data_IF_664546069438
#
_entry.id   IF_664546069438
#
_cell.length_a   1.000
_cell.length_b   1.000
_cell.length_c   1.000
_cell.angle_alpha   90.00
_cell.angle_beta   90.00
_cell.angle_gamma   90.00
#
_symmetry.space_group_name_H-M   'P 1'
#
loop_
_entity.id
_entity.type
_entity.pdbx_description
1 polymer ?
#
# COMPACT_ATOMS: atom_id res chain seq x y z
N UNK A 1 3.49 -5.15 8.60
CA UNK A 1 3.66 -4.14 9.77
C UNK A 1 4.92 -3.39 9.45
N UNK A 2 5.50 -2.19 9.73
CA UNK A 2 6.43 -2.17 9.60
C UNK A 2 6.73 -0.63 10.70
N UNK A 3 7.91 -0.84 11.20
CA UNK A 3 8.59 -0.03 12.56
C UNK A 3 9.52 0.90 11.78
N UNK A 4 9.08 2.33 11.82
CA UNK A 4 10.17 3.50 11.75
C UNK A 4 10.47 4.12 12.36
N UNK A 5 11.96 4.29 12.90
CA UNK A 5 12.15 5.18 14.25
C UNK A 5 13.26 6.66 13.57
N UNK A 6 12.46 7.50 13.51
CA UNK A 6 13.56 8.73 12.89
C UNK A 6 14.53 8.79 13.69
N UNK A 7 15.57 9.43 13.46
CA UNK A 7 16.51 9.61 14.26
C UNK A 7 16.43 10.43 14.54
N UNK A 8 16.71 10.70 16.16
CA UNK A 8 16.61 11.75 17.27
C UNK A 8 15.10 11.69 17.36
N UNK A 9 14.03 11.28 17.10
CA UNK A 9 12.48 11.25 17.51
C UNK A 9 12.33 10.47 18.48
N UNK A 10 11.19 10.80 19.44
CA UNK A 10 11.18 9.91 20.96
C UNK A 10 10.06 9.15 20.30
N UNK A 11 9.54 9.22 19.22
CA UNK A 11 8.08 8.57 18.38
C UNK A 11 8.64 7.34 17.74
N UNK A 12 7.88 6.28 17.13
CA UNK A 12 8.34 4.87 16.44
C UNK A 12 6.87 5.48 16.11
N UNK A 13 7.00 5.34 14.43
CA UNK A 13 6.09 4.88 13.68
C UNK A 13 5.36 3.51 12.97
N UNK A 14 4.44 3.40 13.39
CA UNK A 14 3.96 2.15 12.98
C UNK A 14 3.17 1.79 11.57
N UNK A 15 3.30 1.04 10.68
CA UNK A 15 2.43 1.13 9.28
C UNK A 15 1.50 -0.44 9.42
N UNK A 16 1.00 -0.25 9.37
CA UNK A 16 -0.46 -1.35 9.76
C UNK A 16 -0.09 -1.89 10.62
N UNK A 17 -1.00 -3.05 11.65
CA UNK A 17 -1.04 -3.73 13.09
C UNK A 17 -0.74 -4.69 12.90
N UNK A 18 -1.59 -5.84 11.49
CA UNK A 18 -1.57 -7.34 11.35
C UNK A 18 -2.38 -8.29 11.99
N UNK A 19 -2.14 -9.35 11.94
CA UNK A 19 -3.27 -10.41 12.55
C UNK A 19 -2.62 -11.27 13.66
N UNK A 20 -1.60 -11.37 13.40
CA UNK A 20 -0.53 -12.88 14.65
C UNK A 20 -0.70 -11.68 15.66
N UNK A 21 -0.82 -12.79 16.67
CA UNK A 21 -0.48 -12.16 18.13
C UNK A 21 1.06 -11.38 18.44
N UNK A 22 2.03 -12.15 18.00
CA UNK A 22 3.54 -11.63 17.87
C UNK A 22 3.90 -10.32 17.82
N UNK A 23 2.95 -9.44 16.32
CA UNK A 23 2.89 -8.55 15.92
C UNK A 23 2.13 -7.17 16.97
N UNK A 24 1.25 -7.96 17.87
CA UNK A 24 0.60 -6.98 18.76
C UNK A 24 1.84 -7.45 20.35
N UNK A 25 2.56 -7.99 20.47
CA UNK A 25 3.01 -8.20 21.42
C UNK A 25 4.88 -7.08 20.79
N UNK A 26 5.15 -7.23 19.51
CA UNK A 26 6.19 -6.19 19.20
C UNK A 26 5.44 -4.80 18.94
N UNK A 27 4.67 -4.29 19.10
CA UNK A 27 4.20 -3.11 19.12
C UNK A 27 3.75 -2.45 20.50
N UNK A 28 3.66 -3.41 21.21
CA UNK A 28 3.24 -2.95 23.19
C UNK A 28 4.88 -3.42 23.30
N UNK A 29 5.85 -4.09 22.53
CA UNK A 29 7.31 -3.66 23.63
C UNK A 29 7.98 -2.79 23.10
N UNK A 30 7.15 -1.50 22.12
CA UNK A 30 7.90 -0.71 21.47
C UNK A 30 8.33 0.46 22.85
N UNK A 31 9.29 0.74 23.07
CA UNK A 31 9.33 1.66 24.27
C UNK A 31 9.19 3.52 23.55
N UNK A 32 8.76 4.01 24.51
CA UNK A 32 8.34 5.87 24.34
C UNK A 32 7.13 5.67 23.12
N UNK A 33 6.59 6.89 22.68
CA UNK A 33 6.08 7.18 21.85
C UNK A 33 5.56 6.28 20.43
N UNK A 34 4.39 6.48 20.63
CA UNK A 34 4.37 5.49 18.87
C UNK A 34 2.73 5.95 18.36
N UNK A 35 2.65 6.38 17.14
CA UNK A 35 2.05 6.57 15.99
C UNK A 35 1.69 5.68 15.20
N UNK A 36 0.78 5.25 15.23
CA UNK A 36 -0.22 3.77 14.33
C UNK A 36 -0.41 5.04 12.92
N UNK A 37 -0.28 4.37 11.73
CA UNK A 37 -0.75 4.66 10.47
C UNK A 37 -1.58 3.09 10.35
N UNK A 38 -2.68 3.50 9.37
CA UNK A 38 -3.65 2.71 9.47
C UNK A 38 -3.74 2.70 7.50
N UNK A 39 -2.80 1.73 6.86
CA UNK A 39 -2.97 1.55 5.10
C UNK A 39 -4.61 1.79 4.56
N UNK A 40 -5.59 0.78 5.36
CA UNK A 40 -6.57 0.98 5.33
C UNK A 40 -7.23 -0.30 5.77
N UNK A 41 -8.65 -0.20 5.45
CA UNK A 41 -9.70 -1.29 6.78
C UNK A 41 -9.64 -2.78 6.33
N UNK A 42 -8.57 -3.41 5.95
CA UNK A 42 -8.94 -5.09 5.80
C UNK A 42 -8.59 -5.45 7.03
N UNK A 43 -8.99 -6.19 7.61
CA UNK A 43 -9.02 -7.27 8.92
C UNK A 43 -7.66 -7.59 8.89
N UNK A 44 -6.54 -7.87 8.03
CA UNK A 44 -4.83 -7.92 8.24
C UNK A 44 -4.16 -6.68 8.52
N UNK A 45 -4.74 -5.54 8.17
CA UNK A 45 -4.43 -4.64 8.44
C UNK A 45 -4.65 -3.77 10.09
N UNK A 46 -5.58 -3.86 10.73
CA UNK A 46 -6.18 -3.55 11.32
C UNK A 46 -6.91 -3.97 12.48
N UNK A 47 -6.31 -5.68 12.52
CA UNK A 47 -7.13 -6.58 13.86
C UNK A 47 -6.51 -6.44 15.21
N UNK A 48 -5.08 -5.86 15.14
CA UNK A 48 -4.44 -6.07 16.35
C UNK A 48 -4.77 -4.35 17.07
N UNK A 49 -5.09 -3.01 16.55
CA UNK A 49 -5.35 -2.08 16.72
C UNK A 49 -6.16 -2.08 18.18
N UNK A 50 -6.72 -2.88 18.44
CA UNK A 50 -7.81 -3.46 20.49
C UNK A 50 -6.86 -3.96 21.29
N UNK A 51 -5.46 -4.46 20.52
CA UNK A 51 -4.42 -5.06 21.36
C UNK A 51 -3.45 -4.36 21.48
N UNK A 52 -3.36 -3.26 21.09
CA UNK A 52 -2.09 -2.83 21.46
C UNK A 52 -2.34 -1.11 21.77
N UNK A 53 -1.39 -0.61 22.51
CA UNK A 53 -1.06 1.01 23.25
C UNK A 53 -0.63 1.91 21.87
N UNK A 54 -1.19 3.02 21.50
CA UNK A 54 -0.26 3.84 20.78
C UNK A 54 -0.77 5.28 21.26
N UNK A 55 0.14 6.54 20.81
CA UNK A 55 -0.16 7.39 21.16
C UNK A 55 -1.45 8.46 20.42
N UNK A 56 -0.98 8.07 18.97
CA UNK A 56 -2.14 8.58 17.64
C UNK A 56 -2.01 7.76 16.71
N UNK A 57 -3.52 7.60 16.36
CA UNK A 57 -3.78 6.57 15.20
C UNK A 57 -3.96 7.71 13.79
N UNK A 58 -3.27 7.29 12.76
CA UNK A 58 -3.44 7.81 11.36
C UNK A 58 -4.17 6.98 10.75
N UNK A 59 -5.98 7.52 10.09
CA UNK A 59 -6.84 6.52 9.26
C UNK A 59 -7.41 7.61 8.17
N UNK A 60 -8.11 7.22 7.11
CA UNK A 60 -8.91 7.55 6.39
C UNK A 60 -10.27 8.11 6.99
N UNK A 61 -11.52 8.32 6.15
CA UNK A 61 -12.86 8.39 6.77
C UNK A 61 -13.26 7.50 6.87
N UNK A 62 -12.70 6.53 5.98
CA UNK A 62 -13.30 4.98 5.43
C UNK A 62 -13.03 3.79 6.90
N UNK A 63 -11.33 3.88 6.93
CA UNK A 63 -11.16 3.32 7.76
C UNK A 63 -11.58 3.07 9.01
N UNK A 64 -11.82 5.21 9.62
CA UNK A 64 -12.29 5.24 10.79
C UNK A 64 -13.67 4.64 11.00
N UNK A 65 -14.29 4.25 9.86
CA UNK A 65 -15.96 3.85 10.41
C UNK A 65 -15.70 2.13 11.16
N UNK A 66 -14.30 1.59 10.57
CA UNK A 66 -14.37 0.42 11.17
C UNK A 66 -12.94 0.25 12.31
N UNK A 67 -12.41 1.09 12.95
CA UNK A 67 -11.35 0.89 13.93
C UNK A 67 -12.28 2.07 14.84
N UNK A 68 -13.29 2.98 14.55
CA UNK A 68 -13.86 3.50 15.31
C UNK A 68 -13.20 4.66 15.92
N UNK A 69 -11.64 4.76 15.82
CA UNK A 69 -10.76 5.62 16.64
C UNK A 69 -9.76 6.39 15.11
N UNK A 70 -8.82 7.68 15.69
CA UNK A 70 -7.96 8.00 14.85
C UNK A 70 -8.24 9.49 14.13
N UNK A 71 -7.44 9.78 14.08
CA UNK A 71 -7.26 11.15 13.37
C UNK A 71 -7.59 11.00 11.77
N UNK A 72 -8.57 11.91 10.99
CA UNK A 72 -8.70 11.99 9.60
C UNK A 72 -7.52 12.25 9.02
N UNK A 73 -6.85 11.93 7.96
CA UNK A 73 -6.02 12.14 6.82
C UNK A 73 -6.94 12.33 5.83
N UNK A 74 -6.81 13.87 5.28
CA UNK A 74 -7.28 14.35 4.20
C UNK A 74 -6.31 15.27 3.21
N UNK A 75 -5.81 14.51 2.32
CA UNK A 75 -5.28 14.50 1.61
C UNK A 75 -3.41 14.21 2.24
N UNK A 76 -2.45 15.17 2.45
CA UNK A 76 -1.39 14.69 2.97
C UNK A 76 -0.77 15.72 4.27
N UNK A 77 -0.27 15.24 5.23
CA UNK A 77 0.22 15.42 6.57
C UNK A 77 1.97 15.34 6.49
N UNK A 78 2.39 16.74 6.73
CA UNK A 78 4.23 16.15 7.05
C UNK A 78 4.46 16.17 8.14
N UNK A 79 5.36 15.53 9.07
CA UNK A 79 5.58 15.57 10.22
C UNK A 79 6.92 16.78 10.40
N UNK A 80 7.87 16.75 11.60
CA UNK A 80 8.86 17.68 11.72
C UNK A 80 10.07 16.55 11.73
N UNK A 81 9.53 15.13 12.07
CA UNK A 81 10.84 13.85 11.80
C UNK A 81 10.77 13.74 10.70
N UNK A 82 10.37 14.23 9.47
CA UNK A 82 10.39 13.86 7.95
C UNK A 82 9.29 12.68 8.04
N UNK A 83 8.55 12.03 8.45
CA UNK A 83 6.95 11.22 8.32
C UNK A 83 6.44 11.82 6.80
N UNK A 84 5.86 11.90 6.37
CA UNK A 84 4.60 11.93 5.42
C UNK A 84 3.61 11.13 5.03
N UNK A 85 2.72 11.28 5.54
CA UNK A 85 1.47 10.22 5.23
C UNK A 85 0.79 10.87 4.49
N UNK A 86 0.01 10.46 3.27
CA UNK A 86 -0.75 10.67 2.05
C UNK A 86 -2.12 9.62 1.67
N UNK A 87 -2.98 10.44 0.86
CA UNK A 87 -3.88 9.43 -0.06
C UNK A 87 -3.41 8.85 -0.91
N UNK A 88 -3.87 7.65 -1.24
CA UNK A 88 -3.61 7.02 -2.99
C UNK A 88 -4.75 6.64 -3.38
N UNK A 89 -5.08 7.04 -4.34
CA UNK A 89 -6.39 6.29 -5.33
C UNK A 89 -5.87 4.69 -5.50
N UNK A 90 -6.91 4.10 -5.03
CA UNK A 90 -6.70 2.47 -4.88
C UNK A 90 -8.20 1.67 -5.87
N UNK A 91 -7.75 0.50 -6.40
CA UNK A 91 -8.77 -0.18 -6.75
C UNK A 91 -9.22 -1.41 -5.85
N UNK A 92 -8.43 -1.40 -4.61
CA UNK A 92 -7.92 -2.49 -3.43
C UNK A 92 -9.11 -2.10 -2.45
N UNK A 93 -9.05 -0.76 -2.09
CA UNK A 93 -10.17 -0.17 -1.06
C UNK A 93 -10.18 0.85 -1.17
N UNK A 94 -11.22 1.59 -0.44
CA UNK A 94 -11.80 2.64 -0.51
C UNK A 94 -10.97 3.76 0.50
N UNK A 95 -10.20 4.72 0.32
CA UNK A 95 -9.20 5.59 0.95
C UNK A 95 -8.24 4.55 1.67
N UNK A 96 -7.13 4.24 0.93
CA UNK A 96 -6.07 4.37 0.81
C UNK A 96 -4.65 5.03 1.63
N UNK A 97 -4.15 4.76 2.84
CA UNK A 97 -3.09 5.68 2.87
C UNK A 97 -1.53 5.37 2.60
N UNK A 98 -0.53 5.97 2.18
CA UNK A 98 0.81 5.37 1.75
C UNK A 98 1.44 6.42 3.19
N UNK A 99 2.99 5.97 3.36
CA UNK A 99 3.71 6.77 4.45
C UNK A 99 4.93 6.49 3.64
N UNK A 100 5.71 7.86 3.61
CA UNK A 100 6.99 7.76 3.22
C UNK A 100 7.71 8.56 4.35
N UNK A 101 9.12 7.89 4.09
CA UNK A 101 10.23 8.03 5.10
C UNK A 101 11.66 7.77 4.23
N UNK A 102 12.41 9.09 3.81
CA UNK A 102 13.40 9.22 3.05
C UNK A 102 13.55 8.49 1.92
N UNK A 103 14.25 7.05 1.40
CA UNK A 103 14.07 6.29 -0.07
C UNK A 103 13.19 5.53 0.11
N UNK A 104 12.27 5.99 0.74
CA UNK A 104 11.09 4.29 1.06
C UNK A 104 9.45 4.85 1.10
N UNK A 105 8.82 4.75 0.08
CA UNK A 105 7.49 4.91 0.25
C UNK A 105 6.75 3.61 0.63
N UNK A 106 5.56 2.98 2.04
CA UNK A 106 4.98 2.29 1.98
C UNK A 106 3.62 2.27 1.42
N UNK A 107 3.55 1.54 1.13
CA UNK A 107 1.98 1.55 -0.21
C UNK A 107 0.79 0.42 0.49
N UNK A 108 1.46 0.08 1.37
CA UNK A 108 0.24 -1.16 2.13
C UNK A 108 -0.45 -2.13 0.85
N UNK A 109 -1.30 -2.32 0.52
CA UNK A 109 -2.00 -3.04 -0.46
C UNK A 109 -3.25 -2.17 -1.76
N UNK A 110 -2.37 -1.04 -2.02
CA UNK A 110 -3.07 0.47 -2.34
C UNK A 110 -2.87 0.27 -4.36
N UNK A 111 -1.62 -0.87 -4.13
CA UNK A 111 -1.31 -1.68 -5.46
C UNK A 111 -2.45 -2.54 -6.41
N UNK A 112 -2.93 -3.39 -5.32
CA UNK A 112 -3.67 -3.98 -5.77
C UNK A 112 -4.98 -4.12 -6.24
N UNK A 113 -5.40 -5.34 -6.95
CA UNK A 113 -6.79 -4.85 -7.81
C UNK A 113 -7.80 -5.48 -6.61
N UNK A 114 -9.13 -5.21 -7.05
CA UNK A 114 -10.13 -5.07 -6.73
C UNK A 114 -10.72 -6.59 -6.99
N UNK A 115 -11.13 -7.69 -5.40
CA UNK A 115 -11.18 -8.86 -6.04
C UNK A 115 -12.94 -9.40 -6.01
N UNK A 116 -13.65 -9.06 -6.83
CA UNK A 116 -14.85 -9.63 -7.23
C UNK A 116 -15.06 -11.06 -7.59
N UNK A 117 -15.64 -11.88 -7.09
CA UNK A 117 -16.17 -13.37 -7.19
C UNK A 117 -14.83 -13.89 -8.07
N UNK A 118 -15.09 -14.06 -8.92
CA UNK A 118 -13.69 -14.59 -10.21
C UNK A 118 -13.20 -13.84 -10.32
N UNK A 119 -13.50 -12.48 -10.67
CA UNK A 119 -12.76 -11.87 -11.32
C UNK A 119 -11.95 -10.60 -10.50
N UNK A 120 -10.32 -10.59 -10.53
CA UNK A 120 -9.46 -9.57 -10.23
C UNK A 120 -9.52 -8.78 -11.08
N UNK A 121 -10.15 -7.28 -11.38
CA UNK A 121 -10.20 -5.95 -11.91
C UNK A 121 -9.79 -5.20 -10.91
N UNK A 122 -9.19 -4.34 -12.00
CA UNK A 122 -8.40 -2.64 -11.74
C UNK A 122 -9.84 -1.76 -12.15
N UNK A 123 -10.13 -0.72 -11.62
CA UNK A 123 -10.86 0.43 -12.14
C UNK A 123 -10.26 1.36 -12.86
N UNK A 124 -10.48 1.28 -14.25
CA UNK A 124 -9.46 2.59 -15.15
C UNK A 124 -9.34 3.07 -14.00
N UNK A 125 -9.94 4.35 -13.77
CA UNK A 125 -9.93 5.94 -13.32
C UNK A 125 -9.18 6.00 -12.32
N UNK A 126 -9.07 4.73 -10.85
CA UNK A 126 -8.56 4.74 -9.99
C UNK A 126 -7.31 4.26 -10.32
N UNK A 127 -6.75 3.48 -11.05
CA UNK A 127 -5.46 2.99 -11.74
C UNK A 127 -4.84 4.27 -12.37
N UNK A 128 -5.24 4.97 -13.21
CA UNK A 128 -4.57 6.09 -13.60
C UNK A 128 -4.58 7.62 -12.69
N UNK A 129 -5.14 7.65 -11.80
CA UNK A 129 -5.07 8.00 -10.66
C UNK A 129 -3.64 7.62 -9.39
N UNK A 130 -3.75 6.42 -9.30
CA UNK A 130 -2.86 5.83 -8.41
C UNK A 130 -1.48 5.74 -9.30
N UNK A 131 -1.29 6.09 -10.45
CA UNK A 131 -0.25 5.69 -11.38
C UNK A 131 0.54 7.33 -11.08
N UNK A 132 -0.67 7.88 -11.48
CA UNK A 132 -0.57 9.74 -11.15
C UNK A 132 0.26 9.73 -9.78
N UNK A 133 -0.20 9.60 -8.76
CA UNK A 133 0.05 9.60 -7.71
C UNK A 133 1.77 8.65 -7.31
N UNK A 134 1.74 7.48 -7.60
CA UNK A 134 2.85 7.26 -7.65
C UNK A 134 3.85 7.77 -8.33
N UNK A 135 3.91 8.38 -9.25
CA UNK A 135 4.85 9.53 -10.13
C UNK A 135 5.13 10.62 -9.37
N UNK A 136 4.49 10.94 -8.54
CA UNK A 136 4.74 12.34 -7.15
C UNK A 136 5.31 11.77 -6.20
N UNK A 137 5.32 10.60 -5.78
CA UNK A 137 6.23 10.12 -4.52
C UNK A 137 7.92 10.75 -5.12
N UNK A 138 8.56 11.17 -4.03
CA UNK A 138 9.86 11.23 -4.39
C UNK A 138 10.40 9.84 -4.20
N UNK A 139 10.16 8.93 -3.38
CA UNK A 139 10.82 8.34 -2.57
C UNK A 139 11.12 7.23 -3.79
N UNK A 140 12.76 7.01 -4.15
CA UNK A 140 12.94 5.48 -5.22
C UNK A 140 13.10 4.03 -5.31
N UNK A 141 12.23 3.84 -3.35
CA UNK A 141 11.97 2.63 -3.38
C UNK A 141 10.24 1.95 -2.85
N UNK A 142 9.71 1.60 -3.14
CA UNK A 142 8.31 0.98 -3.01
C UNK A 142 8.40 0.11 -1.94
N UNK A 143 7.68 -0.37 -0.96
CA UNK A 143 7.28 -1.23 0.10
C UNK A 143 5.99 -1.70 -0.48
N UNK A 144 5.67 -2.99 -0.81
CA UNK A 144 4.31 -3.70 -0.98
C UNK A 144 3.92 -4.88 0.11
N UNK A 145 2.94 -4.57 0.36
CA UNK A 145 2.41 -5.42 1.25
C UNK A 145 2.34 -6.89 0.42
N UNK A 146 2.39 -7.93 1.18
CA UNK A 146 2.01 -9.22 0.40
C UNK A 146 3.07 -9.59 -0.59
N UNK A 147 4.06 -8.75 -1.14
CA UNK A 147 4.86 -9.17 -2.24
C UNK A 147 6.13 -10.02 -1.87
N UNK A 148 6.79 -10.92 -2.42
CA UNK A 148 8.05 -11.83 -2.17
C UNK A 148 9.36 -10.92 -1.96
N UNK A 149 9.04 -9.61 -2.99
CA UNK A 149 10.13 -8.77 -2.72
C UNK A 149 9.79 -7.13 -1.83
N UNK A 150 9.55 -7.63 -1.52
CA UNK A 150 8.96 -6.37 -0.19
C UNK A 150 9.15 -4.74 -0.77
N UNK A 151 10.65 -4.79 -1.23
CA UNK A 151 11.25 -3.43 -1.48
C UNK A 151 11.25 -3.77 -3.01
N UNK A 152 10.58 -2.94 -4.00
CA UNK A 152 11.10 -2.40 -5.44
C UNK A 152 11.37 -1.55 -5.67
N UNK A 153 11.99 -1.12 -6.79
CA UNK A 153 12.46 0.33 -7.22
C UNK A 153 11.19 0.91 -8.04
N UNK A 154 11.19 1.99 -7.64
CA UNK A 154 9.55 2.64 -7.84
C UNK A 154 9.38 2.54 -9.22
N UNK A 155 10.29 2.64 -10.24
CA UNK A 155 10.07 2.88 -11.22
C UNK A 155 9.73 1.36 -12.11
N UNK A 156 10.33 -0.11 -11.91
CA UNK A 156 10.17 -1.10 -11.60
C UNK A 156 8.14 -1.28 -11.52
N UNK A 157 7.82 -0.79 -10.31
CA UNK A 157 6.60 -1.01 -10.05
C UNK A 157 5.40 -0.24 -11.11
N UNK A 158 6.30 1.37 -11.78
CA UNK A 158 5.19 2.02 -12.03
C UNK A 158 5.46 1.17 -13.77
N UNK A 159 6.03 0.68 -14.23
CA UNK A 159 6.55 0.28 -15.51
C UNK A 159 4.77 -1.49 -15.83
N UNK A 160 5.30 -1.86 -14.48
CA UNK A 160 4.05 -2.72 -14.34
C UNK A 160 2.75 -1.89 -14.51
N UNK A 161 2.46 -1.72 -13.90
CA UNK A 161 0.85 -0.58 -13.85
C UNK A 161 0.54 0.09 -14.92
N UNK A 162 1.36 0.95 -15.85
CA UNK A 162 1.61 1.31 -16.95
C UNK A 162 1.48 0.76 -18.20
N UNK A 163 1.68 -1.23 -17.99
CA UNK A 163 1.59 -1.82 -18.81
C UNK A 163 0.11 -2.41 -18.35
N UNK A 164 -0.48 -2.89 -17.41
CA UNK A 164 -1.75 -3.00 -17.12
C UNK A 164 -2.52 -2.17 -17.79
N UNK A 165 -2.34 -0.93 -17.64
CA UNK A 165 -3.33 0.19 -17.53
C UNK A 165 -3.32 0.21 -19.70
N UNK A 166 -2.49 0.14 -20.26
CA UNK A 166 -2.13 -0.11 -21.55
C UNK A 166 -2.90 -1.84 -22.22
N UNK A 167 -3.19 -1.99 -21.42
CA UNK A 167 -4.29 -3.55 -21.75
C UNK A 167 -5.83 -3.19 -21.99
N UNK A 168 -6.39 -1.71 -21.69
CA UNK A 168 -7.32 -1.26 -21.18
C UNK A 168 -8.01 -1.63 -22.49
N UNK A 169 -9.10 -2.49 -22.63
CA UNK A 169 -10.13 -2.77 -24.08
C UNK A 169 -11.06 -1.42 -24.40
N UNK A 170 -11.32 -1.35 -25.80
CA UNK A 170 -11.38 0.08 -25.35
C UNK A 170 -12.86 0.74 -24.89
N UNK A 171 -13.01 1.65 -24.31
CA UNK A 171 -14.56 2.09 -23.61
C UNK A 171 -14.82 1.05 -22.40
N UNK A 172 -13.64 0.42 -21.92
CA UNK A 172 -13.54 -0.62 -20.78
C UNK A 172 -13.87 0.27 -19.40
N UNK A 173 -14.41 0.52 -18.60
CA UNK A 173 -14.20 1.18 -17.48
C UNK A 173 -13.06 0.12 -16.06
N UNK A 174 -13.29 -0.97 -16.60
CA UNK A 174 -12.35 -2.24 -16.21
C UNK A 174 -11.51 -2.78 -16.46
N UNK A 175 -10.44 -3.27 -16.06
CA UNK A 175 -9.37 -4.16 -16.33
C UNK A 175 -9.41 -5.41 -15.47
N UNK A 176 -9.81 -6.65 -16.83
CA UNK A 176 -9.58 -7.46 -15.95
C UNK A 176 -8.17 -8.42 -15.97
N UNK A 177 -7.74 -8.68 -14.71
CA UNK A 177 -5.98 -9.08 -14.79
C UNK A 177 -5.97 -10.65 -14.73
N UNK A 178 -6.83 -11.29 -14.35
CA UNK A 178 -6.91 -12.79 -14.46
C UNK A 178 -6.24 -13.57 -15.92
N UNK A 179 -5.90 -13.08 -16.73
CA UNK A 179 -5.29 -13.25 -17.37
C UNK A 179 -3.34 -12.92 -17.64
N UNK A 180 -3.18 -12.16 -16.31
CA UNK A 180 -2.06 -11.75 -16.86
C UNK A 180 -0.90 -12.28 -15.42
N UNK A 181 -2.39 -12.97 -14.52
CA UNK A 181 -1.52 -13.98 -13.38
C UNK A 181 -1.63 -15.42 -13.62
N UNK A 182 -0.26 -16.10 -13.28
CA UNK A 182 -0.67 -17.39 -13.35
C UNK A 182 -1.34 -18.30 -12.12
N UNK A 183 -1.86 -19.32 -11.93
CA UNK A 183 -2.49 -19.90 -10.98
C UNK A 183 -1.91 -19.51 -9.70
N UNK A 184 -0.49 -19.40 -9.15
CA UNK A 184 0.17 -19.12 -8.32
C UNK A 184 0.27 -17.31 -7.83
N UNK A 185 -0.23 -16.88 -8.25
CA UNK A 185 -0.46 -15.27 -8.39
C UNK A 185 1.35 -14.63 -9.39
N UNK A 186 1.88 -15.30 -10.29
CA UNK A 186 2.88 -14.69 -10.84
C UNK A 186 2.26 -13.97 -12.16
N UNK A 187 3.08 -13.43 -12.85
CA UNK A 187 2.78 -12.47 -13.68
C UNK A 187 3.04 -13.48 -15.25
N UNK A 188 2.06 -13.50 -15.64
CA UNK A 188 2.27 -14.62 -17.03
C UNK A 188 3.41 -13.72 -17.88
N UNK A 189 4.51 -14.25 -18.40
CA UNK A 189 5.54 -13.94 -19.11
C UNK A 189 4.11 -13.47 -20.60
N UNK A 190 4.39 -12.30 -21.16
CA UNK A 190 3.96 -11.59 -22.53
C UNK A 190 5.69 -11.91 -23.33
N UNK A 191 5.52 -12.86 -24.16
CA UNK A 191 7.03 -12.32 -25.04
C UNK A 191 6.61 -11.16 -26.02
N UNK A 192 7.30 -10.10 -25.21
CA UNK A 192 7.40 -8.81 -25.46
C UNK A 192 8.24 -9.22 -27.29
N UNK A 193 7.83 -8.67 -28.32
CA UNK A 193 8.06 -8.58 -29.30
C UNK A 193 9.58 -7.85 -29.62
N UNK A 194 10.14 -7.48 -28.96
CA UNK A 194 11.79 -7.21 -28.31
C UNK A 194 12.77 -7.70 -27.71
N UNK A 195 12.01 -9.14 -27.08
CA UNK A 195 13.35 -10.42 -27.00
C UNK A 195 14.02 -9.68 -25.65
N UNK A 196 13.48 -8.87 -24.97
CA UNK A 196 13.64 -8.58 -23.45
C UNK A 196 12.87 -9.38 -22.19
N UNK A 197 13.02 -11.12 -21.90
CA UNK A 197 12.58 -11.36 -20.50
C UNK A 197 12.58 -10.97 -19.81
N UNK A 198 12.08 -9.87 -18.90
CA UNK A 198 11.88 -9.25 -17.90
C UNK A 198 10.88 -10.28 -17.09
N UNK A 199 11.45 -11.12 -16.22
CA UNK A 199 11.12 -12.10 -15.09
C UNK A 199 10.71 -10.92 -13.94
N UNK A 200 8.94 -10.90 -14.04
CA UNK A 200 8.81 -10.12 -12.80
C UNK A 200 7.86 -10.86 -11.64
N UNK A 201 8.95 -11.14 -10.84
CA UNK A 201 7.92 -12.03 -9.79
C UNK A 201 7.50 -11.03 -8.71
N UNK A 202 6.25 -11.20 -8.91
CA UNK A 202 4.79 -10.74 -7.62
C UNK A 202 5.15 -11.61 -6.37
#
# INVERSE_FOLDING_TARGET
MVFIKPQGSDTTWIFDTETCGEAAELINAVDGKKNIVISHFHPDHILNLLKVKYDKLYVTKYTKKYTRAGEIVDGELLFPDGIKISQIPSSHSKGALILEYKDYAFLGDATYCHFRLTAREYNVQLLEQMIKKMEEITAPNFCLSHDKGFVQAKESVLRIYRKILARRKNGSPTINVNDFFNEDGGVKESEDSLGNNVKVKL
#
